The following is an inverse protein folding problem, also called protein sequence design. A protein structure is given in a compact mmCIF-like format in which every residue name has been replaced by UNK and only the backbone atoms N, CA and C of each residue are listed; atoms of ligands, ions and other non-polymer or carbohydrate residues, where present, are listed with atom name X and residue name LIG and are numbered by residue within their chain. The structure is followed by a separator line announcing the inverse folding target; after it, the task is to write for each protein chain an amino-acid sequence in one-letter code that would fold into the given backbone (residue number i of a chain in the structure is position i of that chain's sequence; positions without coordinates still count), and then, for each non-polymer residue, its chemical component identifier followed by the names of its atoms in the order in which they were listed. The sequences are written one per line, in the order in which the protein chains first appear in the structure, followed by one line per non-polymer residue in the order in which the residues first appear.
data_IF_941034835897
#
_entry.id   IF_941034835897
#
_cell.length_a   1.000
_cell.length_b   1.000
_cell.length_c   1.000
_cell.angle_alpha   90.00
_cell.angle_beta   90.00
_cell.angle_gamma   90.00
#
_symmetry.space_group_name_H-M   'P 1'
#
loop_
_entity.id
_entity.type
_entity.pdbx_description
1 polymer ?
#
# COMPACT_ATOMS: atom_id res chain seq x y z
N UNK A 1 0.35 -0.07 6.16
CA UNK A 1 0.83 0.84 4.93
C UNK A 1 1.76 2.00 6.01
N UNK A 2 2.76 1.73 5.49
CA UNK A 2 3.90 2.62 6.11
C UNK A 2 4.75 3.66 4.69
N UNK A 3 4.08 3.87 3.98
CA UNK A 3 4.18 4.52 2.77
C UNK A 3 4.66 5.71 2.65
N UNK A 4 4.96 6.33 3.74
CA UNK A 4 5.16 8.01 4.02
C UNK A 4 5.85 8.09 5.28
N UNK A 5 6.19 7.60 5.84
CA UNK A 5 7.21 8.03 7.39
C UNK A 5 8.09 6.48 7.36
N UNK A 6 9.40 6.60 6.59
CA UNK A 6 11.01 6.48 7.23
C UNK A 6 11.81 7.38 6.13
N UNK A 7 12.53 7.81 5.97
CA UNK A 7 13.23 8.70 4.92
C UNK A 7 14.32 8.47 4.47
N UNK A 8 14.83 6.92 5.03
CA UNK A 8 16.05 5.96 4.42
C UNK A 8 15.76 5.16 3.54
N UNK A 9 14.32 4.88 3.48
CA UNK A 9 14.14 4.07 2.11
C UNK A 9 13.50 4.43 0.93
N UNK A 10 13.14 5.64 0.58
CA UNK A 10 12.29 6.12 -0.35
C UNK A 10 13.27 6.12 -2.02
N UNK A 11 14.41 5.96 -1.60
CA UNK A 11 15.38 5.48 -3.06
C UNK A 11 15.42 4.18 -3.47
N UNK A 12 15.10 3.31 -2.86
CA UNK A 12 14.82 1.96 -2.86
C UNK A 12 13.31 1.63 -3.57
N UNK A 13 12.90 2.00 -2.87
CA UNK A 13 11.60 2.02 -3.57
C UNK A 13 10.68 3.12 -4.97
N UNK A 14 11.69 3.96 -4.92
CA UNK A 14 11.82 5.16 -6.10
C UNK A 14 12.44 4.40 -7.20
N UNK A 15 13.17 3.28 -7.11
CA UNK A 15 14.22 2.71 -8.01
C UNK A 15 12.91 1.34 -8.46
N UNK A 16 12.14 0.91 -7.17
CA UNK A 16 11.69 -0.49 -7.48
C UNK A 16 10.31 0.25 -8.62
N UNK A 17 9.96 1.59 -8.06
CA UNK A 17 8.71 2.01 -8.53
C UNK A 17 8.82 2.38 -10.02
N UNK A 18 9.87 3.12 -10.50
CA UNK A 18 10.36 3.23 -11.82
C UNK A 18 10.71 2.12 -12.53
N UNK A 19 10.87 1.30 -12.55
CA UNK A 19 10.73 -0.10 -13.49
C UNK A 19 9.64 -0.29 -13.93
N UNK A 20 9.59 -0.06 -15.23
CA UNK A 20 8.57 0.29 -16.13
C UNK A 20 7.70 -1.36 -16.37
N UNK A 21 8.34 -2.49 -15.97
CA UNK A 21 7.69 -3.68 -16.31
C UNK A 21 6.60 -3.84 -15.11
N UNK A 22 6.23 -2.95 -14.53
CA UNK A 22 5.67 -3.67 -12.90
C UNK A 22 4.39 -2.16 -13.21
N UNK A 23 3.17 -2.79 -12.92
CA UNK A 23 2.31 -2.01 -12.54
C UNK A 23 1.97 -1.60 -11.01
N UNK A 24 1.63 -0.37 -10.74
CA UNK A 24 1.17 -0.09 -9.37
C UNK A 24 0.13 -0.01 -9.15
N UNK A 25 -0.49 -0.80 -8.17
CA UNK A 25 -2.08 -0.73 -7.83
C UNK A 25 -2.27 -0.45 -5.85
N UNK A 26 -3.05 0.18 -5.45
CA UNK A 26 -3.52 0.45 -4.30
C UNK A 26 -5.28 0.52 -4.38
N UNK A 27 -5.42 -0.01 -3.17
CA UNK A 27 -6.73 0.45 -2.53
C UNK A 27 -6.79 1.68 -2.43
N UNK A 28 -8.13 2.24 -2.92
CA UNK A 28 -8.32 4.35 -2.78
C UNK A 28 -8.53 4.38 -1.08
N UNK A 29 -8.21 4.08 -0.11
CA UNK A 29 -7.75 3.84 1.33
C UNK A 29 -6.57 4.74 1.23
N UNK A 30 -5.29 4.20 0.07
CA UNK A 30 -4.03 4.80 0.44
C UNK A 30 -4.10 6.90 0.19
N UNK A 31 -5.15 6.75 -0.59
CA UNK A 31 -5.49 8.30 -0.87
C UNK A 31 -5.56 9.21 0.61
N UNK A 32 -6.49 8.74 1.03
CA UNK A 32 -7.14 9.16 2.75
C UNK A 32 -5.50 9.07 3.67
N UNK A 33 -5.15 7.44 3.19
CA UNK A 33 -4.20 7.53 4.14
C UNK A 33 -3.12 8.82 4.01
N UNK A 34 -2.16 9.05 3.06
CA UNK A 34 -1.52 9.96 2.38
C UNK A 34 -2.11 11.66 3.10
N UNK A 35 -2.88 11.99 2.21
CA UNK A 35 -3.52 13.41 2.78
C UNK A 35 -3.51 12.97 4.68
N UNK A 36 -3.93 12.07 5.16
CA UNK A 36 -4.39 11.79 6.58
C UNK A 36 -2.71 11.99 7.27
N UNK A 37 -1.52 11.38 6.51
CA UNK A 37 -0.24 11.54 7.51
C UNK A 37 0.46 13.12 6.75
N UNK A 38 0.18 13.45 5.53
CA UNK A 38 0.86 14.60 5.36
C UNK A 38 -0.52 15.98 6.52
N UNK A 39 -1.19 15.66 6.60
CA UNK A 39 -1.78 16.60 7.38
C UNK A 39 -1.38 15.98 9.78
N UNK A 40 -0.45 15.06 9.61
CA UNK A 40 0.03 14.96 10.91
C UNK A 40 1.88 15.39 11.00
N UNK A 41 1.69 15.23 9.53
CA UNK A 41 3.38 15.41 9.25
C UNK A 41 3.81 16.68 8.12
N UNK A 42 3.32 18.23 8.46
CA UNK A 42 3.08 19.26 7.18
C UNK A 42 4.62 19.18 6.88
N UNK A 43 5.38 19.27 7.88
CA UNK A 43 7.20 20.09 7.70
C UNK A 43 7.81 18.87 7.23
N UNK A 44 7.49 17.94 6.84
CA UNK A 44 8.33 16.35 6.38
C UNK A 44 7.15 16.05 4.66
N UNK A 45 6.30 15.72 4.83
CA UNK A 45 5.21 15.71 3.63
C UNK A 45 4.89 16.63 2.83
N UNK A 46 5.33 16.87 2.05
CA UNK A 46 4.77 18.55 0.45
C UNK A 46 3.67 17.65 -0.10
N UNK A 47 2.51 18.64 -0.21
CA UNK A 47 1.43 18.24 -1.03
C UNK A 47 2.10 17.75 -2.37
N UNK A 48 2.64 18.43 -3.30
CA UNK A 48 3.13 17.67 -4.59
C UNK A 48 3.60 16.17 -4.04
N UNK A 49 4.50 16.03 -3.63
CA UNK A 49 4.66 14.36 -3.45
C UNK A 49 3.55 13.67 -3.22
N UNK A 50 2.29 13.64 -2.16
CA UNK A 50 1.07 13.09 -2.46
C UNK A 50 0.41 12.45 -4.02
N UNK A 51 0.49 13.74 -4.73
CA UNK A 51 0.10 14.01 -6.41
C UNK A 51 0.79 13.17 -6.79
N UNK A 52 2.15 13.38 -6.97
CA UNK A 52 3.11 12.29 -7.53
C UNK A 52 2.84 10.77 -7.61
N UNK A 53 2.54 10.75 -6.18
CA UNK A 53 2.87 8.98 -5.95
C UNK A 53 1.78 8.57 -6.44
N UNK A 54 0.49 9.54 -6.15
CA UNK A 54 -1.38 8.96 -6.47
C UNK A 54 -1.56 9.09 -8.04
N UNK A 55 -0.66 9.73 -8.58
CA UNK A 55 -0.43 9.69 -10.01
C UNK A 55 0.33 8.72 -10.74
N UNK A 56 0.89 7.79 -10.28
CA UNK A 56 1.55 6.78 -10.57
C UNK A 56 1.20 5.67 -10.15
N UNK A 57 0.16 5.90 -9.31
CA UNK A 57 -0.63 4.31 -8.98
C UNK A 57 -2.33 4.42 -9.42
N UNK A 58 -2.09 3.13 -9.71
CA UNK A 58 -3.45 2.84 -10.17
C UNK A 58 -4.28 2.53 -9.08
N UNK A 59 -5.19 3.44 -8.74
CA UNK A 59 -6.34 3.12 -7.75
C UNK A 59 -7.60 2.63 -7.63
N UNK A 60 -7.76 1.57 -7.13
CA UNK A 60 -8.75 0.52 -6.94
C UNK A 60 -9.78 0.63 -5.87
N UNK A 61 -10.85 1.15 -6.70
CA UNK A 61 -12.53 1.34 -5.54
C UNK A 61 -12.53 0.15 -4.61
N UNK A 62 -12.61 0.59 -3.53
CA UNK A 62 -13.24 -0.16 -2.09
C UNK A 62 -14.62 -0.42 -2.49
N UNK A 63 -14.99 -1.82 -2.67
CA UNK A 63 -16.13 -2.35 -3.03
C UNK A 63 -16.63 -2.72 -1.33
N UNK A 64 -18.01 -2.92 -0.96
CA UNK A 64 -18.27 -3.79 0.30
C UNK A 64 -17.75 -5.00 0.52
N UNK A 65 -17.59 -5.81 -0.81
CA UNK A 65 -16.76 -7.04 -0.85
C UNK A 65 -15.58 -6.73 -0.34
N UNK A 66 -14.59 -6.05 -0.24
CA UNK A 66 -13.41 -5.64 0.28
C UNK A 66 -13.36 -5.54 1.60
N UNK A 67 -14.47 -4.82 2.31
CA UNK A 67 -14.71 -4.40 3.52
C UNK A 67 -15.15 -5.84 4.48
N UNK A 68 -16.12 -6.69 3.58
CA UNK A 68 -16.10 -8.27 4.60
C UNK A 68 -14.65 -9.26 4.78
N UNK A 69 -14.27 -9.11 3.19
CA UNK A 69 -13.46 -9.88 3.21
C UNK A 69 -12.24 -9.58 4.19
N UNK A 70 -11.72 -8.67 4.06
CA UNK A 70 -10.39 -7.57 4.98
C UNK A 70 -10.78 -8.40 6.75
N UNK A 71 -12.25 -8.10 7.00
CA UNK A 71 -12.81 -8.92 8.24
C UNK A 71 -12.23 -10.38 8.47
N UNK A 72 -11.77 -10.92 7.22
CA UNK A 72 -11.50 -12.43 7.82
C UNK A 72 -10.45 -12.56 7.99
N UNK A 73 -9.23 -11.09 8.04
CA UNK A 73 -7.93 -11.52 8.14
C UNK A 73 -7.20 -11.05 9.09
N UNK A 74 -7.33 -10.99 10.35
CA UNK A 74 -7.46 -10.96 11.47
C UNK A 74 -6.61 -11.89 11.92
N UNK A 75 -5.06 -11.31 13.35
CA UNK A 75 -5.39 -10.42 13.78
C UNK A 75 -4.87 -8.46 12.64
N UNK A 76 -5.29 -7.97 11.15
CA UNK A 76 -4.46 -7.47 10.88
C UNK A 76 -5.34 -6.02 11.09
N UNK A 77 -4.46 -5.22 10.94
CA UNK A 77 -5.24 -3.79 11.30
C UNK A 77 -6.43 -3.36 10.25
N UNK A 78 -7.10 -2.83 10.67
CA UNK A 78 -8.43 -2.25 9.40
C UNK A 78 -8.00 -2.06 7.96
N UNK A 79 -6.66 -1.09 7.82
CA UNK A 79 -6.24 -0.53 6.80
C UNK A 79 -5.28 -1.48 6.17
N UNK A 80 -4.59 -2.30 6.96
CA UNK A 80 -3.61 -3.25 5.85
C UNK A 80 -4.62 -4.45 5.28
N UNK A 81 -5.59 -4.98 6.60
CA UNK A 81 -6.31 -5.53 5.75
C UNK A 81 -7.16 -5.73 4.70
N UNK A 82 -7.70 -4.05 4.78
CA UNK A 82 -8.58 -3.69 3.30
C UNK A 82 -7.46 -3.45 1.98
N UNK A 83 -6.11 -3.33 2.17
CA UNK A 83 -5.14 -3.38 1.36
C UNK A 83 -4.69 -5.04 0.97
N UNK A 84 -4.77 -5.77 1.52
CA UNK A 84 -4.78 -7.13 1.50
C UNK A 84 -6.07 -7.44 0.65
N UNK A 85 -7.08 -7.51 1.11
CA UNK A 85 -8.43 -7.72 0.31
C UNK A 85 -8.76 -6.95 -0.93
N UNK A 86 -8.32 -5.83 -0.77
CA UNK A 86 -8.00 -5.62 -2.42
C UNK A 86 -7.14 -6.10 -3.27
N UNK A 87 -5.90 -6.16 -2.58
CA UNK A 87 -5.06 -6.97 -3.79
C UNK A 87 -5.20 -8.16 -3.79
N UNK A 88 -6.09 -9.04 -2.96
CA UNK A 88 -6.80 -10.26 -3.62
C UNK A 88 -7.62 -10.52 -4.62
N UNK A 89 -8.60 -9.28 -4.70
CA UNK A 89 -9.97 -9.44 -5.46
C UNK A 89 -9.21 -9.00 -6.96
N UNK A 90 -8.38 -8.35 -6.98
CA UNK A 90 -7.79 -7.51 -8.06
C UNK A 90 -6.57 -8.67 -8.81
N UNK A 91 -5.94 -10.17 -8.22
CA UNK A 91 -5.05 -10.99 -8.70
C UNK A 91 -3.75 -10.06 -8.64
N UNK A 92 -3.31 -9.51 -7.64
CA UNK A 92 -2.15 -8.91 -7.48
C UNK A 92 -0.78 -9.90 -7.69
N UNK A 93 0.05 -9.50 -8.36
CA UNK A 93 1.35 -10.53 -8.54
C UNK A 93 2.05 -10.76 -7.09
N UNK A 94 2.15 -9.82 -6.43
CA UNK A 94 3.12 -9.31 -5.44
C UNK A 94 2.88 -8.19 -4.71
N UNK A 95 3.09 -8.07 -3.51
CA UNK A 95 2.41 -7.20 -2.41
C UNK A 95 4.13 -6.63 -1.86
N UNK A 96 3.79 -4.96 -1.84
CA UNK A 96 5.15 -4.53 -1.47
C UNK A 96 4.75 -3.69 0.27
N UNK A 97 5.32 -4.14 0.79
CA UNK A 97 5.26 -3.45 1.97
C UNK A 97 6.53 -4.30 2.88
N UNK A 98 6.77 -3.15 4.08
CA UNK A 98 7.82 -3.31 4.93
C UNK A 98 7.46 -3.59 7.07
N UNK A 99 5.70 -3.73 6.70
CA UNK A 99 5.11 -4.47 7.79
C UNK A 99 5.37 -5.81 7.53
N UNK A 100 6.08 -6.32 9.08
CA UNK A 100 5.77 -7.90 9.06
C UNK A 100 4.71 -8.63 8.97
N UNK A 101 3.61 -7.88 9.50
CA UNK A 101 2.03 -8.41 10.03
C UNK A 101 1.34 -8.23 8.26
N UNK A 102 2.10 -7.61 7.85
CA UNK A 102 1.25 -7.31 6.62
C UNK A 102 1.95 -8.44 5.75
N UNK A 103 3.15 -8.58 5.53
CA UNK A 103 3.91 -9.25 4.83
C UNK A 103 3.53 -10.96 5.01
N UNK A 104 3.47 -11.44 6.31
CA UNK A 104 3.30 -12.81 6.92
C UNK A 104 1.75 -12.87 6.23
N UNK A 105 0.88 -12.14 6.52
CA UNK A 105 -0.94 -12.21 5.70
C UNK A 105 -0.96 -12.24 4.39
N UNK A 106 0.00 -11.51 3.38
CA UNK A 106 0.14 -11.68 2.22
C UNK A 106 0.56 -13.18 2.33
N UNK A 107 1.57 -13.39 2.25
CA UNK A 107 2.27 -14.69 2.06
C UNK A 107 1.62 -15.76 2.62
N UNK A 108 0.49 -15.65 4.08
CA UNK A 108 -0.22 -16.87 4.25
C UNK A 108 -1.85 -16.91 2.78
N UNK A 109 -2.09 -16.17 2.51
CA UNK A 109 -3.15 -15.69 1.37
C UNK A 109 -2.36 -16.24 -0.10
N UNK A 110 -1.11 -16.69 -0.06
CA UNK A 110 -0.78 -16.74 -1.38
C UNK A 110 -0.11 -15.76 -2.19
N UNK A 111 0.07 -14.49 -1.84
CA UNK A 111 0.73 -13.51 -2.65
C UNK A 111 2.14 -13.36 -1.84
N UNK A 112 3.01 -13.06 -3.52
CA UNK A 112 4.46 -13.09 -3.29
C UNK A 112 4.67 -11.53 -2.47
N UNK A 113 5.55 -11.75 -1.24
CA UNK A 113 6.16 -10.37 -0.66
C UNK A 113 7.59 -10.09 -1.38
N UNK A 114 7.31 -8.53 -1.49
CA UNK A 114 8.57 -7.63 -1.84
C UNK A 114 8.67 -6.59 -0.62
N UNK A 115 9.84 -6.25 -0.16
CA UNK A 115 10.39 -5.24 0.50
C UNK A 115 11.59 -4.97 0.27
N UNK A 116 11.03 -3.87 -1.10
CA UNK A 116 13.05 -2.92 -1.76
C UNK A 116 13.81 -2.79 -0.31
N UNK A 117 14.99 -3.36 -0.51
CA UNK A 117 16.14 -2.89 0.37
C UNK A 117 16.64 -1.19 0.05
#
# INVERSE_FOLDING_TARGET
MKLVIEETESEALVAALTDSSRRLAASWLLHTELHCAAGRHPAIIAIDAITAVLDAVSLVDVTRGDLLAAGTHAPLRSNDAIHLATALRIGADEIVTYDDELARAAATAGIRVVAPA
#
